data_IF_399710481257
#
_entry.id   IF_399710481257
#
_cell.length_a   1.000
_cell.length_b   1.000
_cell.length_c   1.000
_cell.angle_alpha   90.00
_cell.angle_beta   90.00
_cell.angle_gamma   90.00
#
_symmetry.space_group_name_H-M   'P 1'
#
loop_
_entity.id
_entity.type
_entity.pdbx_description
1 polymer ?
#
# COMPACT_ATOMS: atom_id res chain seq x y z
N UNK A 1 -24.79 -0.73 4.65
CA UNK A 1 -23.71 -0.76 5.18
C UNK A 1 -22.91 0.60 5.06
N UNK A 2 -21.75 0.89 6.52
CA UNK A 2 -20.82 1.80 6.04
C UNK A 2 -19.35 1.37 6.09
N UNK A 3 -18.97 1.60 4.78
CA UNK A 3 -17.43 1.56 4.48
C UNK A 3 -16.35 2.00 5.77
N UNK A 4 -15.70 1.24 6.42
CA UNK A 4 -14.95 2.02 7.15
C UNK A 4 -13.39 2.61 7.03
N UNK A 5 -13.01 3.24 7.48
CA UNK A 5 -11.21 3.87 7.36
C UNK A 5 -10.60 2.85 8.19
N UNK A 6 -9.47 2.18 7.77
CA UNK A 6 -8.28 1.81 8.68
C UNK A 6 -7.21 2.78 8.76
N UNK A 7 -7.51 2.86 9.74
CA UNK A 7 -6.48 4.74 10.71
C UNK A 7 -6.16 4.14 11.99
N UNK A 8 -4.71 5.04 12.01
CA UNK A 8 -4.12 4.67 13.38
C UNK A 8 -4.19 3.52 13.97
N UNK A 9 -4.16 2.09 12.99
CA UNK A 9 -4.14 0.93 13.50
C UNK A 9 -5.29 -0.05 13.64
N UNK A 10 -6.69 1.11 13.48
CA UNK A 10 -8.11 0.80 13.80
C UNK A 10 -8.85 1.04 12.81
N UNK A 11 -9.86 0.18 12.67
CA UNK A 11 -11.17 0.52 11.97
C UNK A 11 -12.01 1.74 12.87
N UNK A 12 -12.28 3.08 11.68
CA UNK A 12 -12.81 4.03 12.23
C UNK A 12 -14.14 4.48 11.49
N UNK A 13 -15.31 4.40 11.64
CA UNK A 13 -16.54 5.48 11.09
C UNK A 13 -15.86 6.45 11.11
N UNK A 14 -16.09 7.42 9.76
CA UNK A 14 -16.22 8.77 9.56
C UNK A 14 -17.84 9.48 9.87
N UNK A 15 -17.59 10.64 9.85
CA UNK A 15 -19.17 11.00 10.74
C UNK A 15 -20.34 11.46 9.78
N UNK A 16 -21.72 11.54 10.16
CA UNK A 16 -22.59 11.45 8.81
C UNK A 16 -22.54 10.32 8.34
N UNK A 17 -23.79 10.68 7.08
CA UNK A 17 -24.22 9.65 6.40
C UNK A 17 -22.98 9.42 5.33
N UNK A 18 -22.80 10.37 4.19
CA UNK A 18 -21.40 10.16 3.46
C UNK A 18 -22.49 10.07 2.31
N UNK A 19 -21.16 9.48 1.28
CA UNK A 19 -21.57 9.57 0.09
C UNK A 19 -22.04 8.36 -0.27
N UNK A 20 -23.08 7.31 -0.97
CA UNK A 20 -23.43 6.96 -0.88
C UNK A 20 -23.00 5.61 -2.29
N UNK A 21 -22.91 4.51 -2.21
CA UNK A 21 -22.10 3.61 -3.03
C UNK A 21 -23.07 2.77 -3.88
N UNK A 22 -22.94 2.72 -5.15
CA UNK A 22 -23.61 1.72 -6.20
C UNK A 22 -23.13 0.57 -6.42
N UNK A 23 -23.59 -0.09 -6.67
CA UNK A 23 -23.85 -1.51 -7.13
C UNK A 23 -23.89 -1.40 -9.10
N UNK A 24 -22.82 -1.04 -9.69
CA UNK A 24 -23.11 -0.50 -11.01
C UNK A 24 -23.54 -1.32 -11.93
N UNK A 25 -23.71 -2.62 -11.58
CA UNK A 25 -24.09 -3.75 -12.31
C UNK A 25 -26.08 -3.43 -12.21
N UNK A 26 -26.86 -3.15 -11.22
CA UNK A 26 -28.26 -3.09 -11.09
C UNK A 26 -28.45 -1.89 -10.34
N UNK A 27 -28.09 -0.74 -10.04
CA UNK A 27 -27.91 0.43 -9.45
C UNK A 27 -28.25 0.23 -7.88
N UNK A 28 -28.24 -0.55 -7.67
CA UNK A 28 -28.47 -0.85 -5.92
C UNK A 28 -27.33 0.05 -4.57
N UNK A 29 -27.97 0.57 -3.56
CA UNK A 29 -27.15 1.24 -3.02
C UNK A 29 -26.13 -0.22 -2.31
N UNK A 30 -24.82 -0.12 -2.03
CA UNK A 30 -24.28 -1.16 -1.60
C UNK A 30 -23.82 -0.51 0.36
N UNK A 31 -23.58 0.67 0.36
CA UNK A 31 -23.55 1.03 1.02
C UNK A 31 -22.96 2.41 1.18
N UNK A 32 -22.25 3.18 2.24
CA UNK A 32 -22.35 4.65 2.16
C UNK A 32 -20.65 4.66 2.65
N UNK A 33 -20.07 5.32 2.04
CA UNK A 33 -18.43 5.45 2.99
C UNK A 33 -18.80 7.83 3.06
N UNK A 34 -17.54 8.07 4.13
CA UNK A 34 -17.07 9.47 4.88
C UNK A 34 -15.92 9.50 5.41
N UNK A 35 -15.19 10.69 4.92
CA UNK A 35 -13.99 11.04 5.66
C UNK A 35 -14.33 11.83 7.01
N UNK A 36 -15.47 12.49 6.89
CA UNK A 36 -15.96 13.51 7.89
C UNK A 36 -15.26 13.11 9.54
N UNK A 37 -15.10 13.97 9.68
CA UNK A 37 -14.20 14.41 11.60
C UNK A 37 -13.13 13.16 11.82
N UNK A 38 -12.58 12.98 10.68
CA UNK A 38 -11.47 12.52 10.11
C UNK A 38 -10.35 13.39 10.93
N UNK A 39 -9.14 13.08 11.54
CA UNK A 39 -8.04 14.05 11.82
C UNK A 39 -6.72 13.68 10.83
N UNK A 40 -7.00 14.40 9.65
CA UNK A 40 -6.16 13.55 8.89
C UNK A 40 -4.37 14.24 9.49
N UNK A 41 -4.10 15.11 10.49
CA UNK A 41 -2.72 15.75 10.94
C UNK A 41 -2.50 14.40 11.88
N UNK A 42 -3.32 13.48 12.52
CA UNK A 42 -3.03 12.27 13.23
C UNK A 42 -2.56 11.48 12.78
N UNK A 43 -3.48 11.16 11.18
CA UNK A 43 -3.07 10.06 10.68
C UNK A 43 -1.96 10.35 10.49
N UNK A 44 -1.40 11.41 9.62
CA UNK A 44 0.44 11.41 9.14
C UNK A 44 1.22 11.63 10.35
N UNK A 45 0.45 11.99 11.25
CA UNK A 45 2.07 11.76 12.57
C UNK A 45 1.79 10.50 12.48
N UNK A 46 0.77 9.98 13.11
CA UNK A 46 0.95 8.00 12.93
C UNK A 46 1.86 7.46 12.01
N UNK A 47 1.45 7.96 10.63
CA UNK A 47 2.32 7.26 9.46
C UNK A 47 3.94 7.38 9.78
N UNK A 48 4.27 8.81 10.12
CA UNK A 48 5.60 9.39 10.13
C UNK A 48 6.80 8.87 11.79
N UNK A 49 5.64 8.19 13.03
CA UNK A 49 6.11 8.09 14.31
C UNK A 49 6.11 6.58 14.12
N UNK A 50 4.83 5.77 13.55
CA UNK A 50 4.85 4.37 14.31
C UNK A 50 5.24 3.78 12.73
N UNK A 51 4.25 4.02 11.43
CA UNK A 51 4.69 3.24 10.43
C UNK A 51 5.99 3.65 9.73
N UNK A 52 6.70 4.56 9.96
CA UNK A 52 7.97 4.74 9.40
C UNK A 52 9.03 4.31 9.89
N UNK A 53 8.81 4.17 11.51
CA UNK A 53 9.93 3.81 12.50
C UNK A 53 10.59 2.34 12.28
N UNK A 54 8.98 1.50 11.98
CA UNK A 54 9.38 0.06 11.65
C UNK A 54 9.61 -0.06 10.33
N UNK A 55 9.10 0.25 9.20
CA UNK A 55 10.11 -0.15 8.42
C UNK A 55 11.22 -0.05 8.16
N UNK A 56 11.22 1.86 8.43
CA UNK A 56 12.79 2.17 8.17
C UNK A 56 14.23 1.02 9.09
N UNK A 57 13.81 0.47 10.30
CA UNK A 57 14.66 -0.15 10.97
C UNK A 57 14.75 -2.19 9.66
N UNK A 58 13.67 -2.34 9.44
CA UNK A 58 14.13 -3.05 8.52
C UNK A 58 14.31 -3.52 7.69
N UNK A 59 15.52 -4.36 7.15
CA UNK A 59 16.26 -4.75 6.07
C UNK A 59 15.65 -5.24 4.77
N UNK A 60 15.86 -4.76 3.86
CA UNK A 60 15.50 -4.90 2.46
C UNK A 60 15.20 -6.36 2.41
N UNK A 61 15.68 -7.60 2.76
CA UNK A 61 15.51 -8.48 2.93
C UNK A 61 14.21 -8.65 3.83
N UNK A 62 13.70 -8.17 4.69
CA UNK A 62 13.00 -8.53 5.76
C UNK A 62 11.73 -7.85 5.18
N UNK A 63 11.48 -6.05 4.38
CA UNK A 63 10.78 -5.80 3.81
C UNK A 63 10.06 -6.42 2.72
N UNK A 64 11.21 -6.94 1.85
CA UNK A 64 10.63 -7.72 0.35
C UNK A 64 10.15 -9.35 0.99
N UNK A 65 10.53 -9.83 2.07
CA UNK A 65 9.54 -11.07 2.57
C UNK A 65 8.25 -10.81 2.93
N UNK A 66 8.12 -9.90 3.57
CA UNK A 66 6.57 -9.54 4.43
C UNK A 66 5.85 -8.95 2.93
N UNK A 67 6.47 -8.42 2.14
CA UNK A 67 5.21 -8.00 1.03
C UNK A 67 5.51 -9.41 0.04
N UNK A 68 6.17 -10.29 0.19
CA UNK A 68 6.03 -11.65 -0.73
C UNK A 68 4.68 -12.32 -0.31
N UNK A 69 5.02 -12.53 1.09
CA UNK A 69 4.22 -12.97 2.05
C UNK A 69 2.51 -12.69 1.77
N UNK A 70 2.25 -11.29 1.83
CA UNK A 70 1.34 -10.76 1.37
C UNK A 70 0.51 -11.11 0.25
N UNK A 71 1.41 -11.20 -0.32
CA UNK A 71 0.71 -11.62 -1.98
C UNK A 71 0.45 -12.86 -2.02
N UNK A 72 1.39 -13.93 -1.52
CA UNK A 72 1.19 -15.13 -1.23
C UNK A 72 -0.44 -15.14 -0.66
N UNK A 73 -0.58 -14.74 0.38
CA UNK A 73 -2.02 -14.64 0.99
C UNK A 73 -2.72 -14.24 0.61
N UNK A 74 -2.81 -13.26 0.01
CA UNK A 74 -4.17 -12.25 -0.97
C UNK A 74 -4.20 -13.13 -2.29
N UNK A 75 -3.19 -13.48 -2.80
CA UNK A 75 -3.57 -14.69 -4.34
C UNK A 75 -4.23 -16.02 -3.85
N UNK A 76 -4.08 -16.31 -2.33
CA UNK A 76 -4.87 -17.65 -2.15
C UNK A 76 -6.70 -17.24 -1.86
N UNK A 77 -6.77 -16.15 -1.92
CA UNK A 77 -8.41 -15.25 -1.46
C UNK A 77 -8.55 -14.50 -3.06
N UNK A 78 -8.36 -14.64 -3.82
CA UNK A 78 -8.25 -13.77 -5.16
C UNK A 78 -10.11 -13.72 -5.60
N UNK A 79 -10.39 -15.30 -5.21
CA UNK A 79 -12.17 -15.44 -6.01
C UNK A 79 -12.87 -14.56 -4.64
N UNK A 80 -12.51 -14.24 -3.71
CA UNK A 80 -13.85 -13.71 -2.64
C UNK A 80 -13.35 -12.05 -3.45
N UNK A 81 -12.54 -11.53 -4.28
CA UNK A 81 -12.27 -10.29 -4.40
C UNK A 81 -12.77 -10.11 -5.94
N UNK A 82 -12.85 -11.14 -6.53
CA UNK A 82 -13.21 -11.25 -7.87
C UNK A 82 -15.22 -10.56 -7.55
N UNK A 83 -15.69 -11.78 -6.44
CA UNK A 83 -17.01 -11.66 -6.37
C UNK A 83 -17.51 -9.72 -5.72
N UNK A 84 -16.87 -9.15 -5.20
CA UNK A 84 -16.42 -8.14 -5.13
C UNK A 84 -16.45 -6.95 -5.96
N UNK A 85 -15.51 -7.44 -6.94
CA UNK A 85 -15.31 -6.13 -8.10
C UNK A 85 -16.30 -6.66 -9.40
N UNK A 86 -16.83 -6.98 -9.52
CA UNK A 86 -18.32 -7.77 -10.45
C UNK A 86 -19.42 -6.21 -10.11
N UNK A 87 -19.15 -6.09 -8.81
CA UNK A 87 -20.03 -4.82 -8.86
C UNK A 87 -19.72 -3.65 -8.89
N UNK A 88 -18.39 -3.27 -9.61
CA UNK A 88 -17.53 -1.98 -9.96
C UNK A 88 -18.40 -2.15 -11.68
N UNK A 89 -19.05 -2.89 -12.32
CA UNK A 89 -19.19 -3.27 -13.41
C UNK A 89 -18.13 -3.44 -14.06
N UNK A 90 -16.82 -4.28 -13.72
CA UNK A 90 -16.06 -4.98 -14.05
C UNK A 90 -16.00 -6.34 -14.36
N UNK A 91 -15.46 -6.64 -15.86
CA UNK A 91 -15.76 -7.81 -16.55
C UNK A 91 -14.30 -8.94 -15.81
N UNK A 92 -14.90 -10.03 -15.97
CA UNK A 92 -13.58 -10.88 -15.33
C UNK A 92 -12.15 -10.67 -15.94
N UNK A 93 -12.33 -10.27 -16.96
CA UNK A 93 -10.87 -9.69 -17.44
C UNK A 93 -10.68 -8.57 -17.02
N UNK A 94 -10.76 -7.60 -17.06
CA UNK A 94 -10.96 -6.26 -16.32
C UNK A 94 -10.26 -6.14 -14.33
N UNK A 95 -10.99 -7.47 -14.10
CA UNK A 95 -10.93 -8.04 -12.84
C UNK A 95 -9.39 -8.98 -12.67
N UNK A 96 -9.28 -9.23 -13.71
CA UNK A 96 -8.37 -10.24 -13.52
C UNK A 96 -6.64 -9.26 -13.52
N UNK A 97 -7.17 -8.46 -14.11
CA UNK A 97 -6.00 -6.99 -14.54
C UNK A 97 -6.00 -6.45 -12.98
N UNK A 98 -7.25 -5.85 -12.53
CA UNK A 98 -6.99 -5.17 -11.81
C UNK A 98 -6.20 -5.93 -10.31
N UNK A 99 -6.66 -7.18 -9.77
CA UNK A 99 -6.51 -7.91 -8.78
C UNK A 99 -4.99 -8.79 -8.81
N UNK A 100 -5.09 -9.63 -9.87
CA UNK A 100 -3.69 -10.10 -10.10
C UNK A 100 -2.50 -9.55 -10.24
N UNK A 101 -2.79 -8.54 -11.09
CA UNK A 101 -1.68 -7.45 -11.71
C UNK A 101 -1.55 -6.56 -10.73
N UNK A 102 -2.09 -6.47 -9.48
CA UNK A 102 -1.53 -5.63 -8.25
C UNK A 102 -1.56 -6.38 -7.12
N UNK A 103 -1.63 -8.23 -7.22
CA UNK A 103 -0.89 -8.96 -6.82
C UNK A 103 0.68 -9.39 -7.22
N UNK A 104 0.80 -9.48 -8.62
CA UNK A 104 2.04 -9.11 -9.57
C UNK A 104 2.95 -8.10 -9.53
N UNK A 105 2.03 -6.94 -8.82
CA UNK A 105 3.26 -5.83 -8.19
C UNK A 105 4.26 -5.84 -6.77
N UNK A 106 3.53 -6.47 -6.19
CA UNK A 106 4.05 -7.05 -5.01
C UNK A 106 5.19 -8.11 -5.32
N UNK A 107 4.43 -9.03 -5.82
CA UNK A 107 5.40 -10.14 -6.35
C UNK A 107 6.75 -9.50 -7.04
N UNK A 108 6.66 -8.32 -7.98
CA UNK A 108 7.96 -8.29 -8.85
C UNK A 108 8.72 -7.01 -7.68
N UNK A 109 8.03 -6.58 -6.83
CA UNK A 109 9.01 -5.21 -5.77
C UNK A 109 10.02 -5.99 -4.65
N UNK A 110 8.70 -7.03 -4.29
CA UNK A 110 9.59 -7.95 -3.10
C UNK A 110 10.72 -8.40 -3.91
N UNK A 111 10.52 -9.14 -5.52
CA UNK A 111 11.77 -9.80 -5.70
C UNK A 111 13.23 -9.00 -6.05
N UNK A 112 12.50 -7.50 -6.26
CA UNK A 112 13.97 -6.46 -5.73
C UNK A 112 14.78 -6.10 -4.56
N UNK A 113 13.98 -7.21 -3.59
CA UNK A 113 15.63 -7.88 -2.33
C UNK A 113 17.13 -8.38 -2.80
N UNK A 114 16.61 -8.93 -3.62
CA UNK A 114 17.97 -9.92 -4.05
C UNK A 114 18.98 -9.05 -4.84
N UNK A 115 18.54 -7.38 -4.96
CA UNK A 115 19.61 -6.32 -5.77
C UNK A 115 20.02 -5.73 -4.50
N UNK A 116 19.67 -5.57 -3.24
CA UNK A 116 20.04 -5.01 -1.97
C UNK A 116 20.78 -5.85 -1.28
N UNK A 117 21.62 -5.04 -0.05
CA UNK A 117 22.03 -5.89 0.65
C UNK A 117 21.43 -6.52 1.73
N UNK A 118 21.54 -6.83 2.50
CA UNK A 118 20.64 -7.54 4.35
C UNK A 118 20.84 -6.21 5.22
N UNK A 119 20.66 -5.07 4.41
CA UNK A 119 20.77 -4.08 5.19
C UNK A 119 19.65 -2.74 4.95
N UNK A 120 18.65 -2.31 6.13
CA UNK A 120 17.97 -1.11 6.20
C UNK A 120 18.38 0.35 5.07
N UNK A 121 19.85 -0.27 4.45
CA UNK A 121 20.16 1.08 3.44
C UNK A 121 20.59 0.31 2.52
N UNK A 122 21.39 1.09 1.13
CA UNK A 122 22.52 0.65 0.28
C UNK A 122 23.23 1.39 -0.33
N UNK A 123 24.46 1.23 -0.10
CA UNK A 123 26.09 1.80 -0.40
C UNK A 123 25.75 2.03 -2.11
N UNK A 124 25.66 3.54 -2.65
CA UNK A 124 26.16 3.00 -3.70
C UNK A 124 27.62 3.43 -4.24
N UNK A 125 27.36 2.27 -5.11
CA UNK A 125 29.01 2.27 -5.94
C UNK A 125 30.11 2.19 -4.89
N UNK A 126 31.67 2.63 -5.45
CA UNK A 126 32.68 2.34 -5.06
C UNK A 126 33.13 3.69 -3.82
N UNK A 127 33.93 3.98 -3.29
CA UNK A 127 34.52 5.53 -2.25
C UNK A 127 34.68 6.15 -2.99
N UNK A 128 34.84 7.35 -3.24
CA UNK A 128 35.32 8.50 -4.54
C UNK A 128 36.13 9.57 -3.78
N UNK A 129 37.47 9.26 -3.69
CA UNK A 129 38.57 10.29 -3.06
C UNK A 129 38.32 11.53 -3.66
N UNK A 130 38.19 12.60 -2.89
CA UNK A 130 37.97 13.58 -3.12
C UNK A 130 39.30 14.81 -2.35
N UNK A 131 40.20 14.13 -2.40
CA UNK A 131 41.84 14.08 -1.84
C UNK A 131 42.79 13.72 -2.79
N UNK A 132 44.22 14.72 -3.08
CA UNK A 132 45.18 13.87 -3.13
C UNK A 132 45.84 12.69 -2.18
N UNK A 133 45.84 11.50 -2.33
CA UNK A 133 46.20 10.94 -1.16
C UNK A 133 45.82 10.21 -0.29
N UNK A 134 43.66 9.90 -0.59
CA UNK A 134 43.10 9.02 -0.29
C UNK A 134 42.54 9.95 1.17
N UNK A 135 42.98 10.78 2.04
CA UNK A 135 42.85 11.28 2.96
C UNK A 135 41.57 11.64 3.49
N UNK A 136 40.98 11.99 2.09
CA UNK A 136 39.09 12.35 2.13
C UNK A 136 38.63 12.15 1.50
N UNK A 137 37.38 11.12 1.32
CA UNK A 137 36.98 10.23 1.20
C UNK A 137 35.40 10.51 0.96
N UNK A 138 34.25 9.78 -0.21
CA UNK A 138 33.10 10.48 0.10
C UNK A 138 32.17 8.80 -0.85
N UNK A 139 31.54 8.66 0.29
CA UNK A 139 30.09 7.26 0.13
C UNK A 139 28.33 7.77 -0.46
N UNK A 140 27.86 7.50 -1.26
CA UNK A 140 26.63 8.04 -1.14
C UNK A 140 26.13 6.52 -0.22
N UNK A 141 25.27 6.62 0.45
CA UNK A 141 24.67 6.01 0.98
C UNK A 141 22.93 6.46 1.02
N UNK A 142 22.39 5.68 -0.01
CA UNK A 142 20.55 5.25 0.07
C UNK A 142 19.84 4.88 1.38
N UNK A 143 19.18 5.84 2.06
CA UNK A 143 18.61 5.59 2.99
C UNK A 143 16.96 5.95 3.10
N UNK A 144 16.41 5.09 3.55
CA UNK A 144 14.73 5.62 4.08
C UNK A 144 14.66 6.63 4.39
N UNK A 145 13.32 7.25 3.19
CA UNK A 145 13.04 8.99 3.61
C UNK A 145 12.41 8.94 5.01
N UNK A 146 12.41 10.01 5.64
CA UNK A 146 11.30 10.29 6.52
C UNK A 146 9.78 10.86 5.88
N UNK A 147 8.59 10.56 6.10
CA UNK A 147 7.77 10.62 5.86
C UNK A 147 6.82 9.98 5.74
N UNK A 148 5.46 10.19 5.32
CA UNK A 148 4.55 9.15 4.38
C UNK A 148 4.11 9.46 3.01
N UNK A 149 3.72 8.71 2.48
CA UNK A 149 3.37 8.64 0.99
C UNK A 149 1.67 9.10 0.43
N UNK A 150 1.33 9.76 0.38
CA UNK A 150 -0.05 9.96 0.00
C UNK A 150 -0.28 9.74 -1.39
N UNK A 151 -1.04 8.42 -1.45
CA UNK A 151 -1.76 7.81 -2.84
C UNK A 151 -3.07 8.15 -2.92
N UNK A 152 -3.62 8.70 -3.85
CA UNK A 152 -4.60 9.55 -4.30
C UNK A 152 -5.14 8.64 -5.80
N UNK A 153 -5.74 7.09 -5.74
CA UNK A 153 -6.56 6.18 -6.44
C UNK A 153 -7.60 6.79 -7.33
N UNK A 154 -7.27 5.88 -8.66
CA UNK A 154 -8.24 6.42 -9.65
C UNK A 154 -9.51 5.18 -9.06
N UNK A 155 -10.58 4.56 -10.05
CA UNK A 155 -11.55 4.27 -9.66
C UNK A 155 -11.43 3.15 -10.69
N UNK A 156 -11.08 2.80 -11.81
CA UNK A 156 -10.81 1.65 -12.51
C UNK A 156 -10.08 0.62 -12.04
N UNK A 157 -9.02 1.07 -11.83
CA UNK A 157 -8.02 -0.20 -11.03
C UNK A 157 -7.96 0.32 -9.61
N UNK A 158 -8.67 -0.07 -8.78
CA UNK A 158 -8.55 0.06 -7.41
C UNK A 158 -7.53 -0.68 -6.79
N UNK A 159 -7.48 -2.29 -7.01
CA UNK A 159 -6.30 -2.70 -6.54
C UNK A 159 -5.03 -2.46 -7.06
N UNK A 160 -5.21 -2.41 -8.31
CA UNK A 160 -3.49 -2.25 -8.66
C UNK A 160 -2.97 -1.33 -8.76
N UNK A 161 -4.15 0.20 -8.58
CA UNK A 161 -3.22 1.34 -8.41
C UNK A 161 -3.07 1.54 -6.81
N UNK A 162 -3.59 0.68 -5.66
CA UNK A 162 -3.16 0.61 -4.34
C UNK A 162 -1.53 0.21 -4.52
N UNK A 163 -1.73 -1.21 -4.82
CA UNK A 163 -1.14 -2.26 -4.15
C UNK A 163 0.35 -1.67 -5.32
N UNK A 164 0.10 -1.22 -6.53
CA UNK A 164 2.01 -1.11 -7.56
C UNK A 164 2.25 -0.03 -6.42
N UNK A 165 1.97 1.33 -5.45
CA UNK A 165 2.41 2.73 -5.19
C UNK A 165 3.00 1.57 -4.09
N UNK A 166 2.12 0.66 -2.97
CA UNK A 166 2.02 0.33 -1.67
C UNK A 166 3.22 -0.39 -2.03
N UNK A 167 3.65 -1.11 -2.68
CA UNK A 167 4.67 -1.85 -2.63
C UNK A 167 5.66 -1.44 -2.95
N UNK A 168 6.19 -0.24 -3.47
CA UNK A 168 7.32 0.31 -4.00
C UNK A 168 7.88 1.25 -2.75
N UNK A 169 6.99 1.95 -1.64
CA UNK A 169 7.03 2.45 -0.52
C UNK A 169 7.29 1.57 0.16
N UNK A 170 6.85 0.60 0.44
CA UNK A 170 7.30 -0.25 1.59
C UNK A 170 8.41 -0.81 1.61
N UNK A 171 8.92 -1.23 0.03
CA UNK A 171 10.32 -2.00 -0.10
C UNK A 171 10.93 -1.10 0.39
N UNK A 172 10.88 0.44 -0.30
CA UNK A 172 11.86 1.55 0.24
C UNK A 172 11.60 2.16 1.52
N UNK A 173 10.92 1.30 2.38
CA UNK A 173 10.49 1.88 4.11
C UNK A 173 10.21 2.93 4.25
N UNK A 174 9.13 3.31 3.36
CA UNK A 174 8.44 4.26 3.50
C UNK A 174 7.01 3.69 4.06
N UNK A 175 6.20 4.36 4.99
CA UNK A 175 4.58 3.91 5.08
C UNK A 175 3.61 5.10 4.05
N UNK A 176 2.66 4.68 3.61
CA UNK A 176 1.16 5.38 3.17
C UNK A 176 0.22 5.20 3.45
N UNK A 177 -0.47 6.91 3.12
CA UNK A 177 -1.77 6.62 3.76
C UNK A 177 -2.28 6.13 1.73
N UNK A 178 -3.03 5.31 2.09
CA UNK A 178 -4.32 5.84 0.81
C UNK A 178 -5.54 6.43 0.96
N UNK A 179 -5.62 6.87 -0.59
CA UNK A 179 -7.36 7.66 -0.64
C UNK A 179 -7.33 6.63 -1.62
N UNK A 180 -8.72 5.56 -1.89
CA UNK A 180 -9.23 4.89 -2.94
C UNK A 180 -10.12 6.10 -3.46
N UNK A 181 -10.31 5.90 -4.55
CA UNK A 181 -11.91 6.52 -5.26
C UNK A 181 -13.03 6.07 -4.58
N UNK A 182 -14.02 6.90 -4.40
CA UNK A 182 -15.29 7.03 -3.97
C UNK A 182 -15.79 5.76 -4.07
N UNK A 183 -15.96 5.49 -5.70
CA UNK A 183 -17.24 4.54 -6.34
C UNK A 183 -16.59 3.30 -6.24
N UNK A 184 -15.39 3.45 -5.43
CA UNK A 184 -14.97 1.84 -5.50
C UNK A 184 -14.25 1.02 -4.38
N UNK A 185 -14.47 2.07 -3.57
CA UNK A 185 -13.94 2.11 -2.00
C UNK A 185 -14.06 0.77 -1.60
N UNK A 186 -15.38 0.16 -1.76
CA UNK A 186 -15.78 -0.97 -1.16
C UNK A 186 -14.96 -2.72 -1.19
N UNK A 187 -14.51 -2.06 -2.53
CA UNK A 187 -13.38 -3.01 -3.08
C UNK A 187 -11.69 -2.95 -2.17
N UNK A 188 -11.95 -1.73 -2.39
CA UNK A 188 -10.10 -1.86 -1.66
C UNK A 188 -9.86 -1.99 -0.43
N UNK A 189 -11.78 -2.09 0.47
CA UNK A 189 -11.20 -2.06 1.71
C UNK A 189 -11.61 -2.87 2.00
N UNK A 190 -12.42 -4.43 1.16
CA UNK A 190 -12.22 -5.40 1.26
C UNK A 190 -10.52 -6.30 1.07
N UNK A 191 -10.09 -5.46 0.24
CA UNK A 191 -8.56 -5.76 0.32
C UNK A 191 -7.48 -5.34 1.86
N UNK A 192 -8.43 -4.33 1.86
CA UNK A 192 -7.50 -4.37 3.17
C UNK A 192 -8.16 -4.35 4.60
N UNK A 193 -8.80 -4.59 4.51
CA UNK A 193 -9.62 -6.32 5.73
C UNK A 193 -8.52 -7.52 5.96
N UNK A 194 -8.14 -7.98 4.54
CA UNK A 194 -7.69 -9.75 4.31
C UNK A 194 -6.08 -8.92 4.65
N UNK A 195 -5.94 -7.77 4.28
CA UNK A 195 -4.48 -7.55 4.67
C UNK A 195 -4.10 -7.21 6.05
N UNK A 196 -5.28 -7.00 6.71
CA UNK A 196 -5.11 -6.38 8.30
C UNK A 196 -5.31 -7.92 9.05
N UNK A 197 -6.17 -8.93 8.65
CA UNK A 197 -6.74 -10.47 8.82
C UNK A 197 -5.45 -11.11 8.48
N UNK A 198 -4.42 -10.97 7.66
CA UNK A 198 -3.18 -11.66 7.23
C UNK A 198 -2.16 -12.10 9.10
N UNK A 199 -1.79 -10.63 9.61
CA UNK A 199 -1.21 -10.71 11.03
C UNK A 199 0.18 -10.54 10.23
N UNK A 200 0.15 -10.46 8.71
CA UNK A 200 1.65 -10.07 8.37
C UNK A 200 2.30 -8.54 8.28
#
# INVERSE_FOLDING_TARGET
>A
MKIGNYISGKWTDGLGEGSALYDSVNGEIIGHTTTEGLDFGEILHYGRTIGGQKLRKMTFQERGNVIKNLALYLTKRKEEFYKISYRTGATRVDSWIDIEGGFGNLFANASLRKLFPNQPFDVEGDPIDLSKGGRFMAHHILVPKTGVAIHINAFNFPIWGMLEKCAVNWMAGMPAVVKPATATSYLTEAVVKAIIESGI
#
